data_IF_997939868034
#
_entry.id   IF_997939868034
#
_cell.length_a   1.000
_cell.length_b   1.000
_cell.length_c   1.000
_cell.angle_alpha   90.00
_cell.angle_beta   90.00
_cell.angle_gamma   90.00
#
_symmetry.space_group_name_H-M   'P 1'
#
loop_
_entity.id
_entity.type
_entity.pdbx_description
1 polymer ?
#
# COMPACT_ATOMS: atom_id res chain seq x y z
N UNK A 1 -68.40 1.90 26.90
CA UNK A 1 -67.29 1.31 26.54
C UNK A 1 -66.82 0.98 24.82
N UNK A 2 -66.44 0.90 23.70
CA UNK A 2 -66.75 0.36 22.51
C UNK A 2 -66.58 1.00 21.49
N UNK A 3 -66.79 2.35 21.41
CA UNK A 3 -66.68 2.74 19.61
C UNK A 3 -65.48 3.10 19.38
N UNK A 4 -63.69 2.87 19.99
CA UNK A 4 -62.63 3.51 19.25
C UNK A 4 -61.50 2.73 19.23
N UNK A 5 -62.33 1.14 17.91
CA UNK A 5 -60.80 0.15 18.50
C UNK A 5 -61.24 -0.07 16.51
N UNK A 6 -60.90 -0.07 15.64
CA UNK A 6 -60.97 0.01 14.33
C UNK A 6 -60.59 1.12 13.55
N UNK A 7 -59.73 2.10 13.79
CA UNK A 7 -58.34 2.84 13.00
C UNK A 7 -56.81 2.44 13.65
N UNK A 8 -57.04 1.25 13.84
CA UNK A 8 -55.69 0.25 13.54
C UNK A 8 -55.65 0.43 11.88
N UNK A 9 -55.51 1.70 11.22
CA UNK A 9 -54.99 1.68 9.69
C UNK A 9 -54.09 0.51 9.69
N UNK A 10 -55.01 -0.53 8.92
CA UNK A 10 -54.19 -1.94 8.51
C UNK A 10 -53.56 -1.08 7.23
N UNK A 11 -51.89 -1.01 7.54
CA UNK A 11 -51.12 -0.87 7.04
C UNK A 11 -50.93 -2.28 6.39
N UNK A 12 -51.72 -3.01 5.81
CA UNK A 12 -51.25 -4.02 4.67
C UNK A 12 -49.94 -4.51 4.26
N UNK A 13 -49.16 -4.48 5.38
CA UNK A 13 -47.67 -5.15 4.89
C UNK A 13 -47.75 -5.97 3.38
N UNK A 14 -48.03 -5.32 2.69
CA UNK A 14 -47.74 -6.19 1.08
C UNK A 14 -46.94 -6.80 1.11
N UNK A 15 -46.39 -7.66 2.17
CA UNK A 15 -45.08 -8.41 1.93
C UNK A 15 -44.46 -9.53 0.45
N UNK A 16 -44.63 -8.81 -0.66
CA UNK A 16 -44.28 -8.67 -1.77
C UNK A 16 -42.85 -9.32 -1.87
N UNK A 17 -42.74 -10.55 -1.93
CA UNK A 17 -41.35 -11.05 -1.85
C UNK A 17 -40.59 -10.89 -3.23
N UNK A 18 -39.29 -10.57 -2.69
CA UNK A 18 -38.45 -10.35 -3.84
C UNK A 18 -38.31 -10.95 -5.28
N UNK A 19 -38.98 -10.32 -6.35
CA UNK A 19 -38.49 -11.24 -7.66
C UNK A 19 -37.11 -11.05 -8.42
N UNK A 20 -37.20 -12.64 -9.17
CA UNK A 20 -35.80 -13.47 -9.17
C UNK A 20 -35.53 -11.97 -10.12
N UNK A 21 -35.73 -11.27 -10.99
CA UNK A 21 -35.40 -9.96 -11.61
C UNK A 21 -35.14 -9.06 -10.54
N UNK A 22 -35.10 -8.84 -9.01
CA UNK A 22 -34.41 -7.53 -8.64
C UNK A 22 -33.28 -8.50 -8.09
N UNK A 23 -33.26 -9.91 -7.63
CA UNK A 23 -32.06 -10.68 -7.75
C UNK A 23 -30.93 -10.32 -8.42
N UNK A 24 -31.07 -10.94 -9.47
CA UNK A 24 -30.15 -10.89 -10.57
C UNK A 24 -29.65 -9.68 -10.68
N UNK A 25 -30.88 -8.57 -10.83
CA UNK A 25 -29.98 -6.90 -10.79
C UNK A 25 -28.50 -6.53 -9.44
N UNK A 26 -29.21 -6.75 -8.23
CA UNK A 26 -28.07 -6.85 -6.95
C UNK A 26 -27.36 -7.66 -7.58
N UNK A 27 -27.46 -8.80 -7.44
CA UNK A 27 -26.03 -9.42 -8.50
C UNK A 27 -25.17 -9.01 -9.35
N UNK A 28 -25.69 -8.58 -10.41
CA UNK A 28 -24.77 -7.83 -11.27
C UNK A 28 -24.67 -6.77 -10.71
N UNK A 29 -25.03 -5.74 -9.76
CA UNK A 29 -24.41 -4.39 -9.14
C UNK A 29 -23.57 -4.96 -8.58
N UNK A 30 -23.37 -5.93 -7.49
CA UNK A 30 -22.33 -6.32 -6.95
C UNK A 30 -20.89 -6.86 -7.32
N UNK A 31 -21.04 -7.45 -8.72
CA UNK A 31 -20.13 -8.03 -9.29
C UNK A 31 -19.26 -6.83 -9.70
N UNK A 32 -20.11 -5.68 -10.53
CA UNK A 32 -19.37 -4.32 -10.79
C UNK A 32 -18.91 -3.49 -10.27
N UNK A 33 -19.44 -3.71 -8.84
CA UNK A 33 -18.72 -2.71 -7.65
C UNK A 33 -17.26 -3.49 -6.74
N UNK A 34 -17.80 -5.39 -7.38
CA UNK A 34 -16.49 -5.92 -6.66
C UNK A 34 -15.22 -5.39 -7.73
N UNK A 35 -15.51 -5.64 -8.89
CA UNK A 35 -14.09 -5.46 -9.86
C UNK A 35 -13.73 -4.17 -9.80
N UNK A 36 -14.55 -3.31 -9.56
CA UNK A 36 -13.90 -1.68 -9.43
C UNK A 36 -13.25 -1.13 -8.20
N UNK A 37 -13.25 -1.73 -7.29
CA UNK A 37 -12.31 -1.84 -6.02
C UNK A 37 -11.08 -2.85 -6.01
N UNK A 38 -11.01 -3.49 -6.59
CA UNK A 38 -9.46 -4.41 -6.76
C UNK A 38 -8.13 -3.51 -7.14
N UNK A 39 -8.20 -2.42 -8.22
CA UNK A 39 -6.78 -1.61 -8.32
C UNK A 39 -6.91 -1.36 -7.39
N UNK A 40 -7.37 -0.15 -6.77
CA UNK A 40 -7.27 0.71 -5.83
C UNK A 40 -6.45 -0.09 -4.51
N UNK A 41 -7.33 -1.25 -4.40
CA UNK A 41 -6.80 -1.96 -2.76
C UNK A 41 -5.59 -2.69 -3.00
N UNK A 42 -5.07 -3.16 -4.62
CA UNK A 42 -3.67 -3.58 -4.91
C UNK A 42 -2.70 -2.30 -4.71
N UNK A 43 -3.21 -1.13 -5.35
CA UNK A 43 -1.89 -0.04 -5.07
C UNK A 43 -1.84 0.30 -3.66
N UNK A 44 -2.47 0.23 -3.07
CA UNK A 44 -2.60 0.00 -0.88
C UNK A 44 -1.89 -0.55 -0.38
N UNK A 45 -1.97 -1.78 -1.16
CA UNK A 45 -1.14 -2.31 -0.54
C UNK A 45 0.36 -2.69 -0.76
N UNK A 46 0.56 -2.09 -2.31
CA UNK A 46 1.91 -2.26 -2.57
C UNK A 46 2.70 -0.60 -2.17
N UNK A 47 2.04 0.65 -2.28
CA UNK A 47 2.35 1.31 -1.32
C UNK A 47 3.47 0.88 -0.02
N UNK A 48 2.15 0.14 0.59
CA UNK A 48 2.91 -0.22 2.31
C UNK A 48 3.80 -1.36 2.13
N UNK A 49 3.76 -2.31 1.49
CA UNK A 49 4.91 -3.16 0.96
C UNK A 49 6.22 -2.47 0.59
N UNK A 50 5.99 -1.53 -0.49
CA UNK A 50 7.21 -0.77 -1.09
C UNK A 50 7.37 0.34 0.88
N UNK A 51 7.12 0.83 1.24
CA UNK A 51 7.21 1.89 2.31
C UNK A 51 7.77 0.96 3.59
N UNK A 52 7.36 -0.20 3.80
CA UNK A 52 7.70 -1.46 4.57
C UNK A 52 9.34 -1.68 4.04
N UNK A 53 9.56 -2.03 2.81
CA UNK A 53 10.84 -2.51 2.22
C UNK A 53 11.71 -1.33 2.61
N UNK A 54 11.93 -0.22 1.82
CA UNK A 54 12.72 1.27 2.34
C UNK A 54 12.38 0.99 3.64
N UNK A 55 12.29 0.99 4.69
CA UNK A 55 12.18 0.83 5.61
C UNK A 55 13.62 0.14 6.75
N UNK A 56 13.27 -1.56 6.14
CA UNK A 56 13.80 -2.37 6.56
C UNK A 56 15.31 -1.91 5.99
N UNK A 57 15.64 -1.67 4.65
CA UNK A 57 16.89 -1.55 4.34
C UNK A 57 17.25 -0.41 5.22
N UNK A 58 16.49 0.88 5.32
CA UNK A 58 17.19 1.87 5.84
C UNK A 58 17.61 1.50 7.26
N UNK A 59 17.13 0.89 7.81
CA UNK A 59 17.36 0.28 9.41
C UNK A 59 18.58 -0.24 9.10
N UNK A 60 19.05 -1.52 8.22
CA UNK A 60 20.06 -2.04 8.16
C UNK A 60 21.15 -1.54 7.59
N UNK A 61 21.17 -0.30 7.03
CA UNK A 61 22.11 0.69 6.42
C UNK A 61 22.74 1.90 7.90
N UNK A 62 21.31 1.83 8.76
CA UNK A 62 21.83 2.71 9.64
C UNK A 62 22.38 1.69 10.67
N UNK A 63 22.46 0.21 11.04
CA UNK A 63 23.16 -0.36 11.75
C UNK A 63 24.27 -0.93 10.79
N UNK A 64 24.57 -0.91 9.92
CA UNK A 64 25.67 -0.84 8.95
C UNK A 64 26.90 0.52 9.15
N UNK A 65 26.39 1.39 9.30
CA UNK A 65 26.70 2.65 9.82
C UNK A 65 27.66 2.96 11.26
N UNK A 66 26.47 2.12 12.20
CA UNK A 66 26.46 1.89 13.90
C UNK A 66 28.10 0.66 13.81
N UNK A 67 28.03 -0.03 13.17
CA UNK A 67 29.07 -0.92 13.33
C UNK A 67 30.50 -0.86 12.34
N UNK A 68 30.59 -0.37 11.48
CA UNK A 68 31.78 -0.12 10.52
C UNK A 68 32.24 1.15 10.06
N UNK A 69 31.34 2.35 10.85
CA UNK A 69 31.53 3.67 10.53
C UNK A 69 31.54 4.46 9.71
N UNK A 70 30.91 3.80 8.62
CA UNK A 70 30.69 4.22 6.95
C UNK A 70 29.11 4.13 6.62
N UNK A 71 28.77 4.46 5.52
CA UNK A 71 27.33 4.36 5.33
C UNK A 71 27.31 3.54 4.48
N UNK A 72 26.38 2.81 4.10
CA UNK A 72 25.72 1.73 3.11
C UNK A 72 26.18 2.90 1.81
N UNK A 73 26.82 2.06 0.82
CA UNK A 73 27.02 2.55 -0.53
C UNK A 73 26.45 1.97 -1.37
N UNK A 74 26.43 0.54 -1.09
CA UNK A 74 26.54 -0.95 -2.20
C UNK A 74 25.43 -1.64 -1.22
N UNK A 75 24.22 -2.55 -2.01
CA UNK A 75 23.96 -3.38 -1.29
C UNK A 75 24.61 -4.71 -0.90
N UNK A 76 25.05 -5.25 -1.70
CA UNK A 76 26.40 -6.21 -1.35
C UNK A 76 26.80 -5.94 -0.19
N UNK A 77 27.34 -5.21 0.58
CA UNK A 77 28.01 -4.53 1.87
C UNK A 77 26.88 -4.80 3.08
N UNK A 78 25.49 -4.72 2.51
CA UNK A 78 24.82 -5.09 3.34
C UNK A 78 24.52 -6.44 3.86
N UNK A 79 24.26 -7.61 2.58
CA UNK A 79 24.26 -9.00 2.17
C UNK A 79 25.61 -9.89 2.77
N UNK A 80 26.82 -8.94 2.09
CA UNK A 80 28.10 -9.56 2.62
C UNK A 80 28.22 -9.69 4.40
N UNK A 81 27.66 -8.62 4.85
CA UNK A 81 27.94 -8.50 6.41
C UNK A 81 26.67 -9.23 7.13
N UNK A 82 25.77 -9.82 6.46
CA UNK A 82 24.67 -10.25 7.00
C UNK A 82 23.91 -9.48 8.00
N UNK A 83 23.49 -7.72 7.54
CA UNK A 83 22.88 -7.09 7.67
C UNK A 83 21.23 -7.38 7.10
N UNK A 84 21.08 -7.86 5.97
CA UNK A 84 20.23 -8.18 5.04
C UNK A 84 20.20 -10.21 4.41
N UNK A 85 19.51 -10.66 4.26
CA UNK A 85 19.91 -12.16 3.62
C UNK A 85 19.29 -11.64 2.13
N UNK A 86 18.55 -11.08 1.82
CA UNK A 86 18.37 -10.51 0.51
C UNK A 86 18.02 -9.53 0.30
N UNK A 87 17.88 -7.99 -1.09
CA UNK A 87 17.27 -7.33 -1.04
C UNK A 87 15.64 -7.92 -2.08
N UNK A 88 14.64 -7.59 -0.96
CA UNK A 88 13.19 -7.53 -2.14
C UNK A 88 12.95 -6.89 -3.22
N UNK A 89 12.60 -7.72 -4.03
CA UNK A 89 12.29 -6.78 -5.11
C UNK A 89 10.89 -5.98 -4.97
N UNK A 90 10.84 -4.90 -5.94
CA UNK A 90 9.56 -4.04 -5.10
C UNK A 90 8.21 -4.81 -5.67
N UNK A 91 7.51 -4.05 -5.07
CA UNK A 91 6.03 -4.64 -5.06
C UNK A 91 5.16 -4.63 -6.95
N UNK A 92 5.91 -3.99 -7.87
CA UNK A 92 5.69 -3.86 -8.59
C UNK A 92 6.22 -4.56 -9.93
N UNK A 93 7.39 -5.62 -9.21
CA UNK A 93 8.84 -6.38 -9.50
C UNK A 93 9.46 -5.51 -10.07
N UNK A 94 10.21 -4.37 -9.95
CA UNK A 94 11.25 -3.30 -9.93
C UNK A 94 12.07 -3.76 -9.10
N UNK A 95 13.18 -2.68 -9.01
CA UNK A 95 14.11 -2.94 -7.88
C UNK A 95 14.19 -1.69 -6.96
N UNK A 96 15.15 -1.61 -5.67
CA UNK A 96 15.36 -0.37 -5.20
C UNK A 96 16.85 -0.01 -5.37
N UNK A 97 17.33 1.63 -5.22
CA UNK A 97 18.45 1.55 -5.69
C UNK A 97 18.70 2.66 -4.37
N UNK A 98 19.91 2.11 -3.63
CA UNK A 98 20.46 3.69 -2.84
C UNK A 98 21.00 4.62 -3.58
N UNK A 99 20.92 5.44 -2.95
CA UNK A 99 21.43 7.06 -3.48
C UNK A 99 22.70 7.37 -2.03
N UNK A 100 23.83 7.13 -2.63
CA UNK A 100 24.84 7.61 -1.33
C UNK A 100 24.93 8.95 -1.28
N UNK A 101 24.43 9.71 -1.96
CA UNK A 101 24.67 11.30 -1.80
C UNK A 101 23.59 11.89 -1.33
N UNK A 102 22.21 11.57 -0.95
CA UNK A 102 21.35 11.95 -0.56
C UNK A 102 20.97 10.99 1.42
N UNK A 103 21.93 9.62 1.51
CA UNK A 103 21.74 8.75 2.30
C UNK A 103 20.70 8.18 2.00
N UNK A 104 19.89 8.05 1.23
CA UNK A 104 18.42 7.33 0.67
C UNK A 104 18.40 6.08 0.43
N UNK A 105 17.53 5.20 0.73
CA UNK A 105 17.16 4.26 -0.37
C UNK A 105 15.82 4.83 -0.68
N UNK A 106 15.50 4.06 -1.94
CA UNK A 106 14.21 4.39 -2.59
C UNK A 106 13.97 3.62 -4.15
N UNK A 107 13.04 3.81 -4.79
CA UNK A 107 12.56 3.15 -6.11
C UNK A 107 12.94 4.25 -7.14
N UNK A 108 14.26 3.76 -8.25
CA UNK A 108 14.81 4.29 -9.12
C UNK A 108 13.33 5.21 -10.48
N UNK A 109 14.18 5.84 -10.94
CA UNK A 109 13.62 7.38 -11.51
C UNK A 109 13.13 6.44 -12.99
N UNK A 110 13.83 5.75 -13.19
CA UNK A 110 13.78 4.78 -14.77
C UNK A 110 12.86 3.55 -14.47
N UNK A 111 12.38 3.36 -13.36
CA UNK A 111 11.32 1.96 -12.93
C UNK A 111 10.12 2.13 -13.82
N UNK A 112 10.05 1.64 -15.13
CA UNK A 112 8.78 2.03 -15.80
C UNK A 112 7.66 1.31 -15.50
N UNK A 113 8.08 0.26 -14.41
CA UNK A 113 6.53 -0.75 -13.72
C UNK A 113 6.05 0.17 -12.47
N UNK A 114 6.73 0.92 -11.83
CA UNK A 114 6.47 1.58 -11.41
C UNK A 114 5.63 3.12 -11.29
N UNK A 115 4.42 3.16 -11.04
CA UNK A 115 3.88 4.57 -11.22
C UNK A 115 4.90 5.64 -10.61
N UNK A 116 4.94 6.53 -11.85
CA UNK A 116 6.26 8.01 -11.69
C UNK A 116 5.70 8.84 -10.32
N UNK A 117 4.61 9.01 -9.96
CA UNK A 117 4.65 9.25 -8.59
C UNK A 117 5.37 9.23 -7.26
N UNK A 118 5.22 7.70 -7.69
CA UNK A 118 5.85 7.07 -6.17
C UNK A 118 7.65 6.88 -6.44
N UNK A 119 8.29 7.07 -7.47
CA UNK A 119 9.74 6.78 -7.86
C UNK A 119 10.73 7.99 -6.89
N UNK A 120 11.84 8.09 -7.15
CA UNK A 120 12.70 9.09 -6.65
C UNK A 120 12.63 10.38 -7.03
N UNK A 121 11.98 11.35 -6.54
CA UNK A 121 11.77 12.70 -7.35
C UNK A 121 10.52 12.56 -7.50
N UNK A 122 9.55 12.18 -7.47
CA UNK A 122 7.88 11.95 -7.55
C UNK A 122 7.12 12.79 -6.25
N UNK A 123 5.96 13.33 -6.85
CA UNK A 123 5.06 13.64 -5.33
C UNK A 123 4.72 12.77 -4.41
N UNK A 124 4.67 11.43 -4.64
CA UNK A 124 4.61 10.61 -3.08
C UNK A 124 5.08 10.00 -3.15
N UNK A 125 7.09 10.03 -3.65
CA UNK A 125 8.14 9.65 -3.71
C UNK A 125 8.03 8.38 -2.60
N UNK A 126 8.28 7.22 -2.67
CA UNK A 126 8.20 5.85 -1.74
C UNK A 126 10.21 5.88 -1.39
N UNK A 127 10.89 6.79 -0.65
CA UNK A 127 12.14 6.58 -0.23
C UNK A 127 12.33 6.71 1.48
N UNK A 128 13.90 6.00 1.92
CA UNK A 128 13.60 6.17 3.72
C UNK A 128 15.32 6.96 3.42
N UNK A 129 15.37 8.40 4.29
CA UNK A 129 17.05 8.53 4.35
C UNK A 129 17.42 7.61 5.55
N UNK A 130 18.44 6.80 5.46
CA UNK A 130 19.01 6.42 6.58
C UNK A 130 20.29 7.22 7.20
N UNK A 131 20.16 8.54 7.18
CA UNK A 131 21.13 9.18 8.15
C UNK A 131 20.62 9.60 9.28
N UNK A 132 21.36 9.68 10.52
CA UNK A 132 20.65 9.77 11.91
C UNK A 132 20.62 11.48 12.09
N UNK A 133 19.62 12.17 12.41
CA UNK A 133 19.55 13.18 12.41
C UNK A 133 18.43 14.14 10.60
N UNK A 134 18.59 13.63 9.72
CA UNK A 134 18.07 13.78 8.27
C UNK A 134 16.75 13.57 8.08
N UNK A 135 16.40 12.67 8.97
CA UNK A 135 14.49 12.21 8.80
C UNK A 135 13.65 13.07 10.03
N UNK A 136 14.18 14.64 10.21
CA UNK A 136 13.37 14.80 11.04
C UNK A 136 12.55 16.56 10.79
N UNK A 137 12.41 17.01 9.08
CA UNK A 137 12.57 18.30 8.86
C UNK A 137 11.31 17.56 7.50
#
# INVERSE_FOLDING_TARGET
MRYANNMVHKIANSERGMTFIQALIILALIAIIAVLTVPKLREEMYVRQADSDVAEIAEACEKYWKREGQYCTDFNQLIAKGYLEEIPPNPWGGRYLLKPEGYKVGIPQDDEKVPEKYRLGGIAEISKVYKEGASLW
#
